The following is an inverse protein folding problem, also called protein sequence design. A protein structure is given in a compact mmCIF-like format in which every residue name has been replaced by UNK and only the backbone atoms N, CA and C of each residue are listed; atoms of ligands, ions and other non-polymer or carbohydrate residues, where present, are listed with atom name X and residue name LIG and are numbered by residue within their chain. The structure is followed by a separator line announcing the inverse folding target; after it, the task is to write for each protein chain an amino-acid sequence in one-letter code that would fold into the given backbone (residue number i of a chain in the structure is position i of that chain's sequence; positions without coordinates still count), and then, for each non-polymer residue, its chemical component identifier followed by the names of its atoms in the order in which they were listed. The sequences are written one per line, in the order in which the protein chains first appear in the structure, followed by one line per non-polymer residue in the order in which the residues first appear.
data_IF_650869408499
#
_entry.id   IF_650869408499
#
_cell.length_a   1.000
_cell.length_b   1.000
_cell.length_c   1.000
_cell.angle_alpha   90.00
_cell.angle_beta   90.00
_cell.angle_gamma   90.00
#
_symmetry.space_group_name_H-M   'P 1'
#
loop_
_entity.id
_entity.type
_entity.pdbx_description
1 polymer ?
#
# COMPACT_ATOMS: atom_id res chain seq x y z
N UNK A 1 -13.57 22.51 -0.49
CA UNK A 1 -14.06 21.69 -0.38
C UNK A 1 -13.42 20.26 0.04
N UNK A 2 -14.31 18.94 1.13
CA UNK A 2 -13.32 18.58 1.66
C UNK A 2 -13.02 17.00 0.55
N UNK A 3 -11.84 16.04 0.52
CA UNK A 3 -10.98 15.64 -0.42
C UNK A 3 -10.52 14.69 0.62
N UNK A 4 -11.03 13.74 0.02
CA UNK A 4 -10.42 11.85 0.40
C UNK A 4 -10.34 10.98 0.12
N UNK A 5 -9.02 10.09 -0.55
CA UNK A 5 -9.17 8.84 -1.25
C UNK A 5 -8.37 8.03 -0.57
N UNK A 6 -8.12 6.83 -1.41
CA UNK A 6 -6.99 6.11 -1.08
C UNK A 6 -7.78 4.95 -0.78
N UNK A 7 -7.28 3.73 0.06
CA UNK A 7 -7.94 2.41 0.64
C UNK A 7 -8.38 2.87 2.07
N UNK A 8 -9.69 2.66 2.16
CA UNK A 8 -10.29 3.12 3.56
C UNK A 8 -9.40 2.08 4.87
N UNK A 9 -8.91 1.07 3.90
CA UNK A 9 -8.17 -0.39 4.97
C UNK A 9 -6.82 1.12 5.88
N UNK A 10 -6.31 2.23 5.15
CA UNK A 10 -5.83 3.10 5.87
C UNK A 10 -6.19 3.39 7.28
N UNK A 11 -7.58 3.69 7.51
CA UNK A 11 -7.90 4.62 8.20
C UNK A 11 -8.34 3.41 9.55
N UNK A 12 -8.03 2.20 9.35
CA UNK A 12 -8.63 1.44 10.49
C UNK A 12 -7.73 2.17 11.64
N UNK A 13 -7.94 1.36 12.89
CA UNK A 13 -7.49 1.65 14.08
C UNK A 13 -5.67 0.81 14.10
N UNK A 14 -5.80 -0.71 13.74
CA UNK A 14 -4.78 -1.11 13.42
C UNK A 14 -3.39 -0.52 12.59
N UNK A 15 -3.99 -0.41 11.54
CA UNK A 15 -2.76 0.21 10.68
C UNK A 15 -1.96 1.76 10.87
N UNK A 16 -3.01 2.64 11.76
CA UNK A 16 -2.69 3.76 12.32
C UNK A 16 -1.86 3.17 13.43
N UNK A 17 -1.69 2.50 14.40
CA UNK A 17 -1.38 2.27 15.53
C UNK A 17 0.03 1.44 14.87
N UNK A 18 0.10 0.54 13.64
CA UNK A 18 1.28 -0.07 13.46
C UNK A 18 2.05 0.84 13.09
N UNK A 19 1.50 1.93 11.82
CA UNK A 19 2.40 2.74 11.27
C UNK A 19 3.44 3.27 12.00
N UNK A 20 3.00 3.79 13.35
CA UNK A 20 3.81 4.83 14.10
C UNK A 20 5.01 3.67 15.43
N UNK A 21 5.07 2.25 14.87
CA UNK A 21 5.49 1.41 16.00
C UNK A 21 6.44 0.31 15.27
N UNK A 22 6.09 0.37 13.29
CA UNK A 22 7.49 -0.17 12.96
C UNK A 22 8.41 0.28 13.01
N UNK A 23 9.59 -1.23 13.29
CA UNK A 23 11.05 -0.58 13.55
C UNK A 23 11.72 0.03 12.26
N UNK A 24 11.55 -0.09 11.35
CA UNK A 24 11.83 0.58 9.68
C UNK A 24 13.09 0.14 9.30
N UNK A 25 13.19 -1.88 9.68
CA UNK A 25 14.75 -2.01 9.75
C UNK A 25 14.49 -3.64 9.34
N UNK A 26 15.45 -3.93 8.48
CA UNK A 26 15.29 -5.33 7.46
C UNK A 26 14.37 -5.50 6.40
N UNK A 27 13.54 -6.20 6.38
CA UNK A 27 12.65 -6.97 5.74
C UNK A 27 11.54 -6.74 6.01
N UNK A 28 10.10 -6.42 5.41
CA UNK A 28 9.02 -6.37 5.34
C UNK A 28 7.90 -7.41 4.25
N UNK A 29 7.19 -7.95 4.40
CA UNK A 29 6.07 -8.85 3.00
C UNK A 29 4.74 -7.83 3.34
N UNK A 30 4.42 -6.89 2.74
CA UNK A 30 2.96 -6.89 2.30
C UNK A 30 1.89 -7.59 1.69
N UNK A 31 1.23 -7.90 1.67
CA UNK A 31 0.56 -9.08 0.78
C UNK A 31 -1.14 -8.72 1.07
N UNK A 32 -1.67 -8.62 -0.25
CA UNK A 32 -2.85 -8.61 -0.31
C UNK A 32 -3.68 -9.30 -1.87
N UNK A 33 -4.98 -8.97 -1.79
CA UNK A 33 -5.55 -9.58 -2.99
C UNK A 33 -5.41 -8.38 -4.06
N UNK A 34 -4.91 -8.62 -4.88
CA UNK A 34 -4.70 -7.99 -6.34
C UNK A 34 -4.82 -8.98 -7.95
N UNK A 35 -5.27 -8.79 -8.58
CA UNK A 35 -5.43 -9.80 -9.65
C UNK A 35 -4.73 -8.58 -10.90
N UNK A 36 -3.23 -8.69 -11.08
CA UNK A 36 -3.02 -7.75 -12.75
C UNK A 36 -3.42 -7.94 -13.64
N UNK A 37 -4.47 -9.07 -13.90
CA UNK A 37 -5.34 -8.73 -14.80
C UNK A 37 -6.37 -8.44 -14.71
N UNK A 38 -6.95 -8.02 -13.49
CA UNK A 38 -8.64 -7.75 -13.09
C UNK A 38 -9.10 -6.69 -14.13
N UNK A 39 -10.16 -7.14 -15.26
CA UNK A 39 -11.25 -6.76 -16.40
C UNK A 39 -11.36 -5.17 -15.86
N UNK A 40 -11.50 -4.50 -14.38
CA UNK A 40 -11.49 -3.66 -13.96
C UNK A 40 -10.71 -2.55 -13.79
N UNK A 41 -9.46 -2.56 -14.55
CA UNK A 41 -8.27 -1.88 -14.96
C UNK A 41 -6.95 -2.51 -14.28
N UNK A 42 -7.07 -3.81 -14.45
CA UNK A 42 -5.58 -4.24 -13.79
C UNK A 42 -4.74 -4.49 -12.78
N UNK A 43 -3.92 -4.28 -12.49
CA UNK A 43 -3.24 -4.70 -11.17
C UNK A 43 -3.81 -2.55 -10.71
N UNK A 44 -4.12 -1.58 -11.35
CA UNK A 44 -4.68 -0.33 -10.36
C UNK A 44 -5.70 -0.53 -9.73
N UNK A 45 -6.45 -1.35 -9.95
CA UNK A 45 -7.98 -1.22 -9.24
C UNK A 45 -7.54 -1.80 -7.66
N UNK A 46 -6.99 -3.42 -7.64
CA UNK A 46 -6.93 -3.70 -6.33
C UNK A 46 -5.62 -3.23 -5.74
N UNK A 47 -4.35 -3.49 -6.58
CA UNK A 47 -3.20 -3.05 -6.11
C UNK A 47 -2.78 -1.94 -5.59
N UNK A 48 -3.60 -0.69 -6.09
CA UNK A 48 -3.21 0.54 -5.02
C UNK A 48 -3.59 0.65 -3.50
N UNK A 49 -4.05 -0.78 -3.42
CA UNK A 49 -4.73 -1.00 -1.52
C UNK A 49 -2.94 -1.03 -1.32
N UNK A 50 -1.95 -1.89 -1.79
CA UNK A 50 -0.86 -2.33 -1.60
C UNK A 50 -0.01 -1.26 -1.52
N UNK A 51 -0.22 -0.56 -2.56
CA UNK A 51 0.66 1.14 -2.40
C UNK A 51 0.23 1.92 -1.50
N UNK A 52 -1.00 2.43 -1.43
CA UNK A 52 -1.74 2.75 0.01
C UNK A 52 -1.02 2.26 1.18
N UNK A 53 -0.84 1.23 1.73
CA UNK A 53 -0.91 0.61 2.83
C UNK A 53 0.53 0.66 3.12
N UNK A 54 1.32 0.38 1.92
CA UNK A 54 3.16 0.57 2.15
C UNK A 54 3.28 1.81 2.55
N UNK A 55 3.16 2.80 1.73
CA UNK A 55 3.03 4.56 2.12
C UNK A 55 2.39 5.12 3.65
N UNK A 56 1.39 4.64 4.05
CA UNK A 56 0.86 4.82 5.24
C UNK A 56 1.68 4.10 6.53
N UNK A 57 2.24 2.78 6.31
CA UNK A 57 2.92 2.24 7.07
C UNK A 57 4.05 2.80 7.51
N UNK A 58 4.54 2.75 6.28
CA UNK A 58 6.40 3.08 6.47
C UNK A 58 6.49 4.41 5.80
N UNK A 59 6.04 5.23 5.03
CA UNK A 59 6.17 6.55 5.37
C UNK A 59 6.46 7.07 3.73
N UNK A 60 6.65 8.26 3.10
CA UNK A 60 6.78 8.63 1.98
C UNK A 60 8.40 8.35 1.43
N UNK A 61 9.15 8.05 2.10
CA UNK A 61 10.54 8.06 2.20
C UNK A 61 11.07 6.58 1.13
N UNK A 62 10.36 6.21 0.23
CA UNK A 62 10.82 5.64 -0.51
C UNK A 62 11.63 6.01 -1.69
N UNK A 63 12.64 5.00 -2.38
CA UNK A 63 13.87 5.63 -3.11
C UNK A 63 13.57 4.97 -4.32
N UNK A 64 13.02 3.63 -4.29
CA UNK A 64 13.30 3.35 -5.69
C UNK A 64 12.10 1.65 -5.81
N UNK A 65 11.22 1.18 -6.96
CA UNK A 65 9.81 -0.04 -6.52
C UNK A 65 10.74 -0.37 -7.86
N UNK A 66 11.00 -1.99 -7.76
CA UNK A 66 11.81 -2.77 -8.56
C UNK A 66 10.40 -4.07 -8.97
N UNK A 67 9.56 -4.59 -9.98
CA UNK A 67 8.52 -5.11 -9.97
C UNK A 67 8.71 -6.66 -10.75
N UNK A 68 8.08 -7.52 -10.80
CA UNK A 68 8.10 -9.27 -11.30
C UNK A 68 6.79 -9.43 -11.36
N UNK A 69 6.28 -9.63 -12.69
CA UNK A 69 4.74 -10.31 -12.61
C UNK A 69 5.32 -12.17 -13.07
N UNK A 70 4.70 -13.07 -12.11
CA UNK A 70 4.85 -14.60 -12.20
C UNK A 70 3.58 -15.08 -12.47
N UNK A 71 3.25 -15.47 -13.71
CA UNK A 71 1.44 -15.97 -13.73
C UNK A 71 0.79 -14.87 -13.52
N UNK A 72 -0.29 -15.20 -12.75
CA UNK A 72 -0.91 -13.90 -12.50
C UNK A 72 -0.78 -13.10 -10.87
N UNK A 73 0.58 -13.42 -10.12
CA UNK A 73 0.85 -12.55 -9.11
C UNK A 73 2.50 -11.65 -9.66
N UNK A 74 2.08 -10.63 -9.24
CA UNK A 74 2.67 -9.43 -9.18
C UNK A 74 3.20 -9.64 -7.84
N UNK A 75 4.79 -9.38 -8.10
CA UNK A 75 5.93 -9.13 -6.32
C UNK A 75 6.85 -7.84 -7.31
N UNK A 76 6.45 -6.91 -6.09
CA UNK A 76 7.30 -5.56 -6.36
C UNK A 76 8.50 -5.39 -4.90
N UNK A 77 9.39 -4.64 -5.17
CA UNK A 77 10.32 -4.65 -3.79
C UNK A 77 10.46 -3.14 -4.03
N UNK A 78 10.00 -2.43 -2.70
CA UNK A 78 10.16 -1.21 -2.25
C UNK A 78 11.28 -0.75 -1.58
N UNK A 79 12.07 0.19 -2.20
CA UNK A 79 13.52 0.13 -1.34
C UNK A 79 13.15 1.26 -0.66
N UNK A 80 13.82 1.82 0.71
CA UNK A 80 13.64 2.74 1.90
C UNK A 80 15.43 2.89 1.95
N UNK A 81 15.55 3.70 2.69
CA UNK A 81 17.22 4.03 2.92
C UNK A 81 17.62 3.03 4.23
N UNK A 82 17.19 1.98 4.85
CA UNK A 82 17.46 1.31 5.71
C UNK A 82 16.34 0.07 5.49
N UNK A 83 15.98 -0.38 5.10
CA UNK A 83 14.82 -1.62 4.65
C UNK A 83 13.94 -1.60 3.41
N UNK A 84 13.74 -2.88 3.28
CA UNK A 84 12.83 -3.22 2.29
C UNK A 84 11.71 -3.47 2.52
N UNK A 85 10.50 -3.43 1.39
CA UNK A 85 9.13 -3.95 1.64
C UNK A 85 8.74 -4.77 0.57
N UNK A 86 8.68 -5.76 0.47
CA UNK A 86 8.36 -6.92 -0.73
C UNK A 86 6.98 -6.78 -0.88
N UNK A 87 6.12 -6.05 -1.14
CA UNK A 87 4.18 -5.90 -2.11
C UNK A 87 4.29 -7.46 -3.09
N UNK A 88 3.02 -8.22 -2.44
CA UNK A 88 2.57 -9.20 -3.48
C UNK A 88 1.18 -9.59 -3.00
N UNK A 89 1.00 -9.64 -4.32
CA UNK A 89 -0.06 -9.59 -4.98
C UNK A 89 -0.67 -10.94 -5.38
N UNK A 90 -1.88 -11.68 -5.06
CA UNK A 90 -2.29 -12.47 -5.11
C UNK A 90 -4.09 -12.63 -5.13
N UNK A 91 -4.63 -13.39 -6.54
CA UNK A 91 -6.17 -13.30 -6.82
C UNK A 91 -6.83 -13.81 -5.68
N UNK A 92 -6.59 -14.48 -4.58
CA UNK A 92 -7.25 -14.98 -3.23
C UNK A 92 -6.75 -14.61 -2.13
N UNK A 93 -5.85 -14.15 -1.73
CA UNK A 93 -5.53 -13.32 -0.45
C UNK A 93 -6.31 -12.27 0.08
N UNK A 94 -6.91 -12.50 1.15
CA UNK A 94 -7.94 -11.96 2.26
C UNK A 94 -7.89 -12.27 3.53
N UNK A 95 -7.62 -11.59 4.61
CA UNK A 95 -7.60 -10.10 4.51
C UNK A 95 -5.87 -9.82 4.26
N UNK A 96 -5.82 -8.53 4.10
CA UNK A 96 -4.30 -7.83 4.10
C UNK A 96 -3.23 -8.25 4.99
N UNK A 97 -2.12 -8.95 4.95
CA UNK A 97 -0.89 -9.37 5.86
C UNK A 97 0.21 -8.35 5.74
N UNK A 98 0.56 -7.65 6.86
CA UNK A 98 2.29 -7.82 7.44
C UNK A 98 2.58 -8.46 7.92
N UNK A 99 4.09 -8.97 7.16
CA UNK A 99 5.14 -10.26 7.71
C UNK A 99 6.44 -9.80 7.94
N UNK A 100 6.83 -9.94 9.00
CA UNK A 100 8.67 -9.93 9.56
C UNK A 100 9.23 -10.60 9.61
N UNK A 101 10.36 -11.28 10.11
CA UNK A 101 10.93 -12.30 10.31
C UNK A 101 10.47 -12.90 11.75
N UNK A 102 10.16 -12.02 12.55
CA UNK A 102 9.71 -12.65 13.85
C UNK A 102 8.01 -13.07 14.68
N UNK A 103 7.29 -11.47 13.19
CA UNK A 103 5.47 -11.06 13.93
C UNK A 103 4.98 -11.14 12.12
N UNK A 104 4.05 -11.55 12.69
CA UNK A 104 2.63 -11.07 10.99
C UNK A 104 1.40 -10.24 12.03
N UNK A 105 1.29 -9.47 11.50
CA UNK A 105 0.06 -8.45 11.61
C UNK A 105 -1.22 -8.64 10.13
N UNK A 106 -2.29 -9.09 10.42
CA UNK A 106 -3.74 -9.50 10.02
C UNK A 106 -4.37 -8.25 10.11
N UNK A 107 -4.45 -7.47 9.03
CA UNK A 107 -5.12 -5.95 8.56
C UNK A 107 -6.34 -6.31 8.67
N UNK A 108 -7.02 -5.46 9.69
CA UNK A 108 -8.74 -5.71 9.07
C UNK A 108 -8.70 -5.00 7.61
N UNK A 109 -10.41 -5.59 6.89
CA UNK A 109 -11.04 -5.31 6.03
C UNK A 109 -11.84 -5.18 6.22
N UNK A 110 -13.06 -5.64 7.50
CA UNK A 110 -14.18 -5.81 7.43
C UNK A 110 -14.61 -4.19 7.81
N UNK A 111 -14.02 -3.67 9.02
CA UNK A 111 -14.10 -2.29 9.13
C UNK A 111 -13.39 -1.41 8.98
N UNK A 112 -13.34 -1.79 7.69
CA UNK A 112 -12.49 -0.21 6.93
C UNK A 112 -13.65 0.35 6.21
N UNK A 113 -15.08 0.32 5.82
CA UNK A 113 -15.53 0.81 4.97
C UNK A 113 -16.14 2.19 6.45
N UNK A 114 -16.31 1.52 7.48
CA UNK A 114 -16.89 2.12 8.79
C UNK A 114 -15.48 3.37 9.12
N UNK A 115 -14.59 2.94 9.03
CA UNK A 115 -13.33 3.94 9.33
C UNK A 115 -13.13 4.86 8.62
N UNK A 116 -13.27 4.58 7.13
CA UNK A 116 -13.21 5.83 5.75
C UNK A 116 -14.13 6.85 6.25
N UNK A 117 -15.55 6.05 6.81
CA UNK A 117 -16.35 6.83 6.59
C UNK A 117 -16.35 7.83 7.74
N UNK A 118 -16.18 7.08 8.97
CA UNK A 118 -15.69 8.35 10.12
C UNK A 118 -14.57 9.51 9.58
N UNK A 119 -13.42 8.68 8.92
CA UNK A 119 -12.56 10.01 8.40
C UNK A 119 -12.88 10.71 7.57
N UNK A 120 -13.78 10.53 6.58
CA UNK A 120 -14.41 11.65 5.56
C UNK A 120 -15.21 12.13 6.18
N UNK A 121 -16.12 12.29 7.35
CA UNK A 121 -16.91 13.44 8.30
C UNK A 121 -16.06 13.32 9.11
N UNK A 122 -15.13 13.68 9.72
CA UNK A 122 -14.00 14.03 10.35
C UNK A 122 -13.56 15.34 9.33
N UNK A 123 -13.11 15.28 7.99
CA UNK A 123 -12.26 16.24 6.96
C UNK A 123 -14.10 16.91 6.57
N UNK A 124 -14.47 16.70 6.64
CA UNK A 124 -15.81 17.58 6.10
C UNK A 124 -16.36 18.69 7.68
N UNK A 125 -16.10 18.40 8.55
CA UNK A 125 -16.77 18.94 9.43
C UNK A 125 -15.34 20.19 9.65
N UNK A 126 -14.00 19.85 9.00
CA UNK A 126 -13.13 20.69 9.57
C UNK A 126 -12.03 20.09 9.87
N UNK A 127 -11.57 19.13 9.89
CA UNK A 127 -10.38 18.71 10.51
C UNK A 127 -9.47 18.71 9.23
N UNK A 128 -7.83 18.54 9.52
CA UNK A 128 -6.80 18.85 8.52
C UNK A 128 -7.11 17.35 7.59
N UNK A 129 -6.94 18.01 6.25
CA UNK A 129 -7.07 16.56 5.43
C UNK A 129 -5.98 15.50 5.52
N UNK A 130 -4.73 15.58 6.58
CA UNK A 130 -3.87 15.06 7.12
C UNK A 130 -3.19 14.10 6.23
N UNK A 131 -3.30 13.48 4.76
CA UNK A 131 -2.93 12.80 4.01
C UNK A 131 -2.77 12.65 2.36
N UNK A 132 -2.72 13.77 1.81
CA UNK A 132 -2.64 14.64 0.64
C UNK A 132 -1.37 14.00 0.20
N UNK A 133 -0.40 14.17 0.98
CA UNK A 133 1.15 13.78 0.45
C UNK A 133 1.13 12.02 0.64
N UNK A 134 0.94 11.44 1.17
CA UNK A 134 0.85 10.35 0.89
C UNK A 134 -0.01 9.33 0.08
N UNK A 135 -1.49 9.72 -0.30
CA UNK A 135 -1.79 9.79 -1.02
C UNK A 135 -1.32 9.52 -3.18
N UNK A 136 -0.44 11.01 -2.95
CA UNK A 136 0.54 11.26 -4.05
C UNK A 136 2.08 10.31 -4.20
N UNK A 137 1.96 9.71 -2.89
CA UNK A 137 3.43 8.90 -3.09
C UNK A 137 3.03 7.72 -3.25
N UNK A 138 1.74 7.22 -2.71
CA UNK A 138 1.35 5.84 -3.38
C UNK A 138 0.85 5.90 -4.97
N UNK A 139 0.32 6.78 -5.29
CA UNK A 139 -0.01 6.78 -6.43
C UNK A 139 1.55 6.66 -7.42
N UNK A 140 2.39 7.87 -6.89
CA UNK A 140 3.10 7.79 -7.47
C UNK A 140 4.61 6.38 -7.03
N UNK A 141 4.30 5.81 -6.16
CA UNK A 141 5.04 4.53 -6.05
C UNK A 141 4.24 3.17 -6.94
N UNK A 142 2.55 3.41 -7.27
CA UNK A 142 1.91 2.27 -8.06
C UNK A 142 2.54 2.73 -9.67
N UNK A 143 2.91 3.81 -9.86
CA UNK A 143 3.76 4.07 -11.19
C UNK A 143 5.31 3.82 -11.60
N UNK A 144 5.67 3.90 -10.79
CA UNK A 144 7.01 3.37 -10.63
C UNK A 144 7.05 1.94 -10.67
N UNK A 145 5.96 1.06 -10.29
CA UNK A 145 6.08 -0.53 -10.15
C UNK A 145 5.48 -0.89 -11.49
N UNK A 146 4.78 -0.33 -11.80
CA UNK A 146 4.44 -0.31 -13.43
C UNK A 146 4.81 -0.04 -14.17
N UNK A 147 6.08 1.05 -14.27
CA UNK A 147 6.67 1.19 -15.12
C UNK A 147 7.85 0.06 -15.40
N UNK A 148 8.43 -0.19 -13.94
CA UNK A 148 9.36 -1.32 -13.92
C UNK A 148 8.88 -2.65 -14.35
N UNK A 149 7.68 -2.70 -14.43
CA UNK A 149 6.79 -4.02 -14.94
C UNK A 149 7.11 -3.88 -16.73
N UNK A 150 7.31 -2.73 -16.99
CA UNK A 150 6.93 -2.57 -18.54
C UNK A 150 8.45 -2.53 -18.79
N UNK A 151 9.32 -2.00 -18.10
CA UNK A 151 10.80 -1.75 -18.51
C UNK A 151 11.69 -3.59 -17.82
N UNK A 152 10.94 -4.49 -17.85
CA UNK A 152 11.59 -5.95 -17.72
C UNK A 152 11.91 -6.24 -16.12
N UNK A 153 11.43 -5.25 -15.27
CA UNK A 153 11.95 -5.25 -13.97
C UNK A 153 12.86 -4.54 -13.53
N UNK A 154 13.46 -3.37 -14.35
CA UNK A 154 14.30 -2.44 -13.76
C UNK A 154 13.77 -1.51 -12.70
N UNK A 155 14.76 -1.41 -11.95
CA UNK A 155 14.34 -0.42 -10.44
C UNK A 155 13.56 1.07 -11.51
N UNK A 156 12.88 1.67 -10.51
CA UNK A 156 12.22 2.70 -11.22
C UNK A 156 12.34 3.80 -9.72
N UNK A 157 12.56 5.20 -10.23
CA UNK A 157 13.08 5.69 -8.66
C UNK A 157 11.77 6.55 -8.29
N UNK A 158 11.44 7.08 -7.29
CA UNK A 158 10.25 7.60 -6.29
C UNK A 158 10.98 9.43 -6.87
#
# INVERSE_FOLDING_TARGET
TPCTGGSTICFTQEVRHLAGKLPCQGSYTLSYQADPFSPFGGWHFYGSHLTDLCVTLFGRGWQSAAAQLQGSKLRAVVHYPRFSVSLRSSPVKQPPVLQMDDRSYVLDDQGCYQAGMVHFLSVAEGAALGRVGELVSSVRLMDAILTSLREGGRPCPG
#
